data_IF_609163416853
#
_entry.id   IF_609163416853
#
_cell.length_a   1.000
_cell.length_b   1.000
_cell.length_c   1.000
_cell.angle_alpha   90.00
_cell.angle_beta   90.00
_cell.angle_gamma   90.00
#
_symmetry.space_group_name_H-M   'P 1'
#
loop_
_entity.id
_entity.type
_entity.pdbx_description
1 polymer ?
#
# COMPACT_ATOMS: atom_id res chain seq x y z
N UNK A 1 54.79 -11.89 34.03
CA UNK A 1 53.57 -12.17 33.19
C UNK A 1 52.76 -10.99 33.19
N UNK A 2 52.23 -10.57 32.67
CA UNK A 2 51.83 -8.94 33.11
C UNK A 2 50.08 -9.13 33.48
N UNK A 3 49.76 -9.44 34.38
CA UNK A 3 48.26 -9.18 34.80
C UNK A 3 47.31 -8.05 34.58
N UNK A 4 46.84 -7.95 33.50
CA UNK A 4 45.56 -7.14 33.79
C UNK A 4 44.20 -7.03 34.62
N UNK A 5 44.23 -6.16 35.06
CA UNK A 5 43.29 -6.24 35.70
C UNK A 5 41.90 -5.69 35.31
N UNK A 6 40.98 -6.83 35.15
CA UNK A 6 39.90 -6.94 34.58
C UNK A 6 39.08 -5.66 35.70
N UNK A 7 38.84 -4.14 34.53
CA UNK A 7 37.53 -3.60 35.53
C UNK A 7 36.07 -3.86 35.29
N UNK A 8 35.71 -4.32 36.76
CA UNK A 8 34.41 -4.71 36.58
C UNK A 8 33.59 -3.64 36.27
N UNK A 9 32.17 -3.72 35.98
CA UNK A 9 31.37 -2.77 35.91
C UNK A 9 30.53 -2.75 36.75
N UNK A 10 30.08 -1.90 37.07
CA UNK A 10 29.38 -1.69 38.30
C UNK A 10 27.46 -1.66 38.72
N UNK A 11 26.70 -2.13 39.28
CA UNK A 11 25.36 -2.48 39.11
C UNK A 11 24.76 -1.03 38.89
N UNK A 12 25.38 0.13 39.90
CA UNK A 12 24.75 1.38 39.31
C UNK A 12 24.41 2.20 38.17
N UNK A 13 25.58 1.30 37.82
CA UNK A 13 26.41 1.95 36.07
C UNK A 13 25.11 1.41 35.41
N UNK A 14 24.61 0.01 35.57
CA UNK A 14 23.79 -0.59 34.62
C UNK A 14 22.28 -0.31 34.77
N UNK A 15 21.90 0.26 36.03
CA UNK A 15 20.99 0.63 36.66
C UNK A 15 20.40 2.08 36.02
N UNK A 16 21.44 2.87 36.08
CA UNK A 16 21.12 4.32 35.45
C UNK A 16 20.87 4.19 33.87
N UNK A 17 21.77 3.13 33.40
CA UNK A 17 21.33 2.90 31.81
C UNK A 17 20.02 2.43 31.28
N UNK A 18 19.24 1.66 32.07
CA UNK A 18 18.47 1.22 31.90
C UNK A 18 17.35 2.37 32.29
N UNK A 19 17.42 2.87 33.09
CA UNK A 19 16.39 3.81 33.30
C UNK A 19 16.19 4.93 32.53
N UNK A 20 17.42 5.27 31.78
CA UNK A 20 17.56 6.22 30.19
C UNK A 20 16.94 5.78 29.53
N UNK A 21 16.99 4.01 28.97
CA UNK A 21 16.76 3.30 28.11
C UNK A 21 14.77 3.31 28.28
N UNK A 22 15.08 3.05 29.43
CA UNK A 22 13.24 3.03 29.79
C UNK A 22 12.42 4.21 29.30
N UNK A 23 13.12 5.95 29.56
CA UNK A 23 12.66 6.30 29.60
C UNK A 23 12.26 7.27 28.16
N UNK A 24 13.44 6.69 27.16
CA UNK A 24 13.67 6.82 25.83
C UNK A 24 12.62 6.40 24.63
N UNK A 25 12.58 4.96 25.42
CA UNK A 25 11.88 3.80 24.64
C UNK A 25 10.45 4.39 25.21
N UNK A 26 9.47 4.38 25.90
CA UNK A 26 8.70 5.29 26.36
C UNK A 26 7.73 6.25 25.49
N UNK A 27 8.73 7.04 24.91
CA UNK A 27 8.41 8.43 24.25
C UNK A 27 8.18 7.69 22.78
N UNK A 28 9.50 6.92 22.25
CA UNK A 28 9.66 6.81 20.98
C UNK A 28 8.87 5.25 20.40
N UNK A 29 8.50 4.13 21.41
CA UNK A 29 7.39 3.32 21.02
C UNK A 29 6.20 3.99 20.28
N UNK A 30 5.13 4.87 20.66
CA UNK A 30 4.40 5.69 20.32
C UNK A 30 3.96 5.53 18.60
N UNK A 31 5.14 6.77 18.55
CA UNK A 31 5.60 7.41 17.67
C UNK A 31 5.86 6.98 16.16
N UNK A 32 6.32 5.64 16.51
CA UNK A 32 7.31 5.02 15.76
C UNK A 32 5.85 4.08 14.78
N UNK A 33 5.23 3.69 15.87
CA UNK A 33 4.26 2.89 15.41
C UNK A 33 3.10 3.67 14.24
N UNK A 34 3.33 4.97 14.51
CA UNK A 34 2.98 5.67 13.94
C UNK A 34 3.19 6.38 12.19
N UNK A 35 4.25 6.51 12.15
CA UNK A 35 5.23 6.42 11.47
C UNK A 35 5.33 5.10 10.13
N UNK A 36 5.94 4.11 11.19
CA UNK A 36 5.46 2.11 10.16
C UNK A 36 4.11 2.26 9.26
N UNK A 37 3.17 2.73 10.12
CA UNK A 37 1.28 2.34 9.07
C UNK A 37 1.68 4.07 8.12
N UNK A 38 2.09 4.91 8.34
CA UNK A 38 1.82 5.71 7.28
C UNK A 38 2.57 5.99 6.29
N UNK A 39 4.25 4.88 6.86
CA UNK A 39 5.05 4.18 5.59
C UNK A 39 4.33 3.46 4.63
N UNK A 40 3.75 2.37 5.54
CA UNK A 40 2.86 1.09 4.61
C UNK A 40 1.79 1.57 3.81
N UNK A 41 0.64 2.54 4.37
CA UNK A 41 -0.18 3.04 3.34
C UNK A 41 0.63 3.55 2.25
N UNK A 42 1.39 4.54 2.58
CA UNK A 42 2.14 5.38 1.50
C UNK A 42 2.87 4.39 0.09
N UNK A 43 3.13 3.09 0.16
CA UNK A 43 3.89 1.58 -0.22
C UNK A 43 2.75 1.47 -0.74
N UNK A 44 1.31 1.09 0.07
CA UNK A 44 0.38 0.98 -0.69
C UNK A 44 -0.39 1.62 -1.96
N UNK A 45 -0.62 3.25 -1.79
CA UNK A 45 -0.56 3.97 -2.73
C UNK A 45 0.48 4.15 -3.98
N UNK A 46 1.48 3.98 -3.72
CA UNK A 46 2.63 4.23 -4.66
C UNK A 46 2.46 3.03 -5.68
N UNK A 47 2.29 1.81 -4.90
CA UNK A 47 1.57 0.34 -6.17
C UNK A 47 0.07 0.70 -6.56
N UNK A 48 -0.62 0.93 -6.15
CA UNK A 48 -1.72 1.38 -6.95
C UNK A 48 -1.70 2.26 -8.03
N UNK A 49 -1.13 3.28 -7.41
CA UNK A 49 -0.18 4.37 -8.95
C UNK A 49 0.10 3.37 -9.72
N UNK A 50 1.36 2.43 -9.85
CA UNK A 50 1.81 1.92 -10.48
C UNK A 50 1.46 0.66 -11.27
N UNK A 51 0.33 0.44 -10.96
CA UNK A 51 -0.69 -0.35 -11.34
C UNK A 51 -1.72 -0.09 -12.07
N UNK A 52 -2.04 1.16 -12.06
CA UNK A 52 -3.24 2.19 -12.54
C UNK A 52 -2.19 2.32 -13.87
N UNK A 53 -1.22 2.88 -13.77
CA UNK A 53 -0.46 3.46 -15.30
C UNK A 53 0.06 1.78 -15.83
N UNK A 54 -0.19 0.49 -15.31
CA UNK A 54 -0.09 -0.68 -16.04
C UNK A 54 -1.14 -0.76 -17.03
N UNK A 55 -2.69 -1.06 -16.12
CA UNK A 55 -3.53 -1.36 -16.65
C UNK A 55 -3.94 -0.28 -18.10
N UNK A 56 -3.84 1.25 -17.91
CA UNK A 56 -3.21 2.18 -18.88
C UNK A 56 -2.62 2.27 -19.95
N UNK A 57 -1.36 1.31 -19.50
CA UNK A 57 -0.32 1.30 -21.14
C UNK A 57 -0.71 -0.29 -21.30
N UNK A 58 -1.51 -1.05 -21.04
CA UNK A 58 -2.22 -2.21 -21.31
C UNK A 58 -3.22 -2.02 -22.36
N UNK A 59 -4.35 -1.23 -21.98
CA UNK A 59 -5.36 -0.77 -22.53
C UNK A 59 -5.24 -0.16 -23.77
N UNK A 60 -3.99 0.75 -23.67
CA UNK A 60 -3.37 1.37 -24.97
C UNK A 60 -2.96 0.95 -25.62
N UNK A 61 -2.07 -0.11 -25.60
CA UNK A 61 -1.46 -1.36 -26.47
C UNK A 61 -2.23 -2.33 -27.21
N UNK A 62 -3.54 -2.42 -26.47
CA UNK A 62 -5.32 -2.78 -26.65
C UNK A 62 -5.61 -2.27 -27.77
N UNK A 63 -5.69 -1.09 -27.70
CA UNK A 63 -6.37 0.00 -28.61
C UNK A 63 -5.55 0.21 -29.98
N UNK A 64 -4.05 -0.30 -29.91
CA UNK A 64 -3.25 -0.17 -30.88
C UNK A 64 -3.44 -1.69 -31.69
N UNK A 65 -3.69 -2.27 -31.41
CA UNK A 65 -3.73 -3.85 -31.77
C UNK A 65 -5.11 -3.70 -32.35
N UNK A 66 -5.88 -2.70 -31.87
CA UNK A 66 -7.02 -2.98 -32.32
C UNK A 66 -8.38 -3.84 -32.05
N UNK A 67 -7.93 -3.52 -31.10
CA UNK A 67 -8.94 -3.91 -30.17
C UNK A 67 -9.89 -2.98 -29.22
N UNK A 68 -11.16 -3.29 -28.86
CA UNK A 68 -12.03 -2.63 -28.53
C UNK A 68 -12.13 -2.27 -27.40
N UNK A 69 -11.48 -0.94 -26.86
CA UNK A 69 -10.76 -1.64 -24.80
C UNK A 69 -11.87 -1.12 -24.33
N UNK A 70 -13.19 -0.50 -24.29
CA UNK A 70 -14.30 -0.12 -24.04
C UNK A 70 -15.18 -1.95 -23.75
N UNK A 71 -14.93 -3.53 -24.16
CA UNK A 71 -14.86 -4.46 -24.11
C UNK A 71 -13.93 -4.83 -22.38
N UNK A 72 -13.32 -3.81 -21.59
CA UNK A 72 -12.87 -4.25 -20.56
C UNK A 72 -13.48 -3.00 -19.60
N UNK A 73 -14.42 -2.24 -19.90
CA UNK A 73 -15.53 -1.91 -19.03
C UNK A 73 -15.69 -2.37 -17.68
N UNK A 74 -14.74 -2.14 -16.47
CA UNK A 74 -15.44 -2.50 -15.14
C UNK A 74 -15.63 -1.60 -14.51
N UNK A 75 -16.69 -1.79 -13.65
CA UNK A 75 -16.99 -0.60 -12.53
C UNK A 75 -16.32 -0.54 -11.76
N UNK A 76 -16.82 -2.16 -11.32
CA UNK A 76 -15.35 -2.61 -9.93
C UNK A 76 -15.19 -3.97 -10.13
N UNK A 77 -13.86 -4.17 -11.03
CA UNK A 77 -12.96 -5.34 -11.58
C UNK A 77 -12.03 -6.05 -10.48
N UNK A 78 -12.41 -6.98 -9.66
CA UNK A 78 -11.59 -7.58 -9.12
C UNK A 78 -10.68 -9.13 -9.40
N UNK A 79 -10.64 -8.64 -10.76
CA UNK A 79 -9.59 -10.08 -11.15
C UNK A 79 -9.29 -9.73 -12.68
N UNK A 80 -8.04 -9.45 -12.98
CA UNK A 80 -7.79 -9.39 -14.82
C UNK A 80 -7.98 -10.34 -15.46
N UNK A 81 -8.84 -10.60 -16.64
CA UNK A 81 -8.41 -11.83 -17.54
C UNK A 81 -8.73 -11.48 -18.99
N UNK A 82 -8.22 -12.69 -19.80
CA UNK A 82 -7.45 -12.61 -21.29
C UNK A 82 -6.49 -11.44 -21.33
N UNK A 83 -6.69 -10.77 -22.57
CA UNK A 83 -5.68 -9.86 -23.16
C UNK A 83 -5.03 -8.92 -22.04
N UNK A 84 -6.26 -8.18 -21.65
CA UNK A 84 -5.58 -7.68 -20.53
C UNK A 84 -4.58 -8.13 -19.17
N UNK A 85 -4.80 -8.88 -18.97
CA UNK A 85 -4.15 -9.42 -17.93
C UNK A 85 -2.78 -9.93 -18.45
N UNK A 86 -2.77 -10.53 -19.42
CA UNK A 86 -1.31 -11.15 -20.34
C UNK A 86 -0.23 -9.09 -20.43
N UNK A 87 -1.41 -8.42 -20.97
CA UNK A 87 -0.75 -7.04 -21.27
C UNK A 87 -0.01 -6.58 -19.59
N UNK A 88 -1.51 -6.32 -19.15
CA UNK A 88 -0.75 -6.00 -17.48
C UNK A 88 0.59 -5.97 -16.80
N UNK A 89 0.23 -7.54 -17.08
CA UNK A 89 1.65 -8.72 -16.51
C UNK A 89 3.13 -8.11 -17.04
N UNK A 90 2.99 -7.63 -18.78
CA UNK A 90 4.19 -7.13 -18.89
C UNK A 90 4.28 -5.80 -18.17
N UNK A 91 3.54 -5.27 -18.14
CA UNK A 91 4.17 -3.96 -17.00
C UNK A 91 4.18 -4.22 -15.35
N UNK A 92 3.35 -4.88 -15.08
CA UNK A 92 3.28 -4.57 -13.54
C UNK A 92 3.22 -6.37 -13.53
N UNK A 93 4.76 -7.43 -13.16
CA UNK A 93 4.27 -8.61 -12.83
C UNK A 93 4.06 -9.09 -11.98
N UNK A 94 4.45 -8.00 -10.70
CA UNK A 94 4.01 -8.48 -9.51
C UNK A 94 2.36 -8.63 -9.01
N UNK A 95 1.75 -7.92 -10.09
CA UNK A 95 0.24 -7.76 -9.72
C UNK A 95 -0.43 -9.28 -8.99
N UNK A 96 0.19 -10.51 -9.71
CA UNK A 96 -0.23 -11.91 -9.36
C UNK A 96 0.27 -12.41 -7.85
N UNK A 97 0.94 -11.14 -7.05
CA UNK A 97 1.55 -11.62 -6.24
C UNK A 97 0.68 -10.75 -4.76
N UNK A 98 0.26 -9.67 -5.60
CA UNK A 98 -1.07 -9.05 -4.61
C UNK A 98 -2.22 -9.69 -4.07
N UNK A 99 -2.41 -9.69 -2.86
CA UNK A 99 -3.49 -10.45 -1.79
C UNK A 99 -4.93 -10.24 -2.26
N UNK A 100 -5.00 -8.63 -2.84
CA UNK A 100 -6.25 -8.48 -3.40
C UNK A 100 -6.07 -7.25 -4.12
N UNK A 101 -7.14 -6.73 -5.23
CA UNK A 101 -7.12 -5.51 -5.90
C UNK A 101 -8.30 -5.44 -6.95
N UNK A 102 -9.03 -4.21 -6.68
CA UNK A 102 -9.43 -3.46 -7.66
C UNK A 102 -9.02 -2.87 -8.53
N UNK A 103 -10.21 -2.63 -9.42
CA UNK A 103 -9.98 -1.59 -10.47
C UNK A 103 -11.28 -1.06 -11.25
N UNK A 104 -11.52 0.01 -11.39
CA UNK A 104 -11.78 0.29 -12.51
C UNK A 104 -11.79 0.85 -13.69
N UNK A 105 -12.53 0.41 -14.68
CA UNK A 105 -11.90 1.19 -16.15
C UNK A 105 -13.33 1.42 -16.69
N UNK A 106 -13.65 2.36 -17.13
CA UNK A 106 -14.62 3.28 -17.89
C UNK A 106 -14.65 3.99 -19.41
N UNK A 107 -14.91 3.52 -20.16
CA UNK A 107 -15.10 4.05 -21.61
C UNK A 107 -13.55 3.63 -22.65
N UNK A 108 -12.96 2.54 -22.38
CA UNK A 108 -11.60 2.07 -22.37
C UNK A 108 -10.68 2.72 -21.43
N UNK A 109 -10.58 3.57 -20.82
CA UNK A 109 -9.65 3.91 -19.68
C UNK A 109 -9.74 3.00 -18.39
N UNK A 110 -8.87 2.92 -17.44
CA UNK A 110 -8.56 3.07 -16.36
C UNK A 110 -8.73 4.18 -15.37
N UNK A 111 -9.60 4.19 -14.72
CA UNK A 111 -10.20 5.62 -13.75
C UNK A 111 -9.72 5.48 -12.34
N UNK A 112 -9.91 4.46 -11.97
CA UNK A 112 -9.52 4.31 -10.09
C UNK A 112 -8.90 2.52 -10.24
N UNK A 113 -7.93 2.46 -9.48
CA UNK A 113 -7.68 1.25 -8.65
C UNK A 113 -7.10 1.41 -7.21
N UNK A 114 -7.88 0.39 -6.25
CA UNK A 114 -7.07 0.00 -5.17
C UNK A 114 -6.57 -0.97 -4.97
N UNK A 115 -5.15 -1.16 -3.99
CA UNK A 115 -4.65 -2.58 -3.82
C UNK A 115 -4.51 -2.67 -2.40
N UNK A 116 -4.07 -3.83 -2.16
CA UNK A 116 -4.25 -4.42 -0.69
C UNK A 116 -2.35 -4.95 -0.78
N UNK A 117 -1.84 -4.34 0.44
CA UNK A 117 -0.17 -4.45 0.30
C UNK A 117 -0.51 -4.70 2.00
N UNK A 118 -0.79 -6.45 2.57
CA UNK A 118 -0.70 -6.55 3.97
C UNK A 118 -2.72 -6.00 4.49
N UNK A 119 -2.20 -5.57 5.32
CA UNK A 119 -3.11 -4.93 6.44
C UNK A 119 -3.88 -3.69 5.29
N UNK A 120 -2.88 -2.96 4.56
CA UNK A 120 -3.13 -1.71 4.39
C UNK A 120 -3.88 -1.66 3.04
N UNK A 121 -4.28 -0.47 2.51
CA UNK A 121 -5.12 -0.43 1.66
C UNK A 121 -4.42 0.62 1.17
N UNK A 122 -4.20 1.26 -0.35
CA UNK A 122 -3.72 2.05 -1.19
C UNK A 122 -4.44 2.36 -2.20
N UNK A 123 -4.77 3.56 -2.97
CA UNK A 123 -5.74 3.72 -4.00
C UNK A 123 -5.07 4.81 -4.94
N UNK A 124 -5.33 4.82 -6.33
CA UNK A 124 -5.11 6.18 -6.89
C UNK A 124 -6.27 6.14 -7.92
N UNK A 125 -6.56 7.31 -8.40
CA UNK A 125 -6.14 8.54 -7.92
C UNK A 125 -6.01 9.65 -6.66
N UNK A 126 -7.38 9.13 -6.37
CA UNK A 126 -7.31 9.83 -4.92
C UNK A 126 -6.64 8.76 -3.67
N UNK A 127 -5.12 9.39 -3.00
CA UNK A 127 -4.65 8.46 -2.34
C UNK A 127 -5.32 8.23 -0.78
N UNK A 128 -5.36 6.68 -0.41
CA UNK A 128 -5.84 6.72 1.11
C UNK A 128 -4.93 7.45 1.78
N UNK A 129 -5.48 7.68 2.83
CA UNK A 129 -4.75 8.54 4.64
C UNK A 129 -4.84 7.40 5.66
N UNK A 130 -4.01 7.74 6.18
CA UNK A 130 -4.40 7.17 7.81
C UNK A 130 -5.08 7.81 8.72
N UNK A 131 -6.42 7.44 9.17
CA UNK A 131 -6.88 8.33 9.62
C UNK A 131 -6.72 7.05 11.17
N UNK A 132 -6.74 8.09 12.44
CA UNK A 132 -6.27 7.68 13.82
C UNK A 132 -7.07 6.50 14.24
N UNK A 133 -6.79 5.56 14.77
CA UNK A 133 -7.59 4.29 15.59
C UNK A 133 -9.03 4.78 16.02
N UNK A 134 -9.60 4.74 15.36
CA UNK A 134 -11.39 5.20 15.39
C UNK A 134 -12.25 6.35 14.23
N UNK A 135 -12.65 5.05 13.33
CA UNK A 135 -13.40 5.79 12.67
C UNK A 135 -14.56 4.42 11.88
N UNK A 136 -15.68 4.59 12.30
CA UNK A 136 -16.68 3.16 12.21
C UNK A 136 -16.82 3.04 10.23
N UNK A 137 -18.16 2.44 10.92
CA UNK A 137 -18.74 1.87 9.54
C UNK A 137 -18.05 1.12 8.39
N UNK A 138 -18.00 -0.05 8.35
CA UNK A 138 -18.41 -1.18 7.69
C UNK A 138 -17.32 -1.42 6.14
N UNK A 139 -16.86 -2.59 6.38
CA UNK A 139 -15.62 -3.45 5.42
C UNK A 139 -14.98 -3.12 4.66
N UNK A 140 -13.35 -2.35 4.58
CA UNK A 140 -12.90 -3.73 4.08
C UNK A 140 -11.63 -3.10 5.03
N UNK A 141 -11.43 -4.26 6.24
CA UNK A 141 -10.12 -4.07 7.32
C UNK A 141 -8.76 -3.60 6.63
N UNK A 142 -7.93 -2.61 7.46
CA UNK A 142 -7.76 -1.63 8.34
C UNK A 142 -6.97 -1.22 7.99
N UNK A 143 -7.42 0.56 7.95
CA UNK A 143 -6.14 1.47 7.79
C UNK A 143 -5.80 1.62 6.32
N UNK A 144 -6.81 2.31 5.54
CA UNK A 144 -6.61 3.74 5.00
C UNK A 144 -8.00 4.17 3.94
N UNK A 145 -8.59 4.97 4.80
CA UNK A 145 -9.90 5.51 4.89
C UNK A 145 -10.24 6.39 3.69
N UNK A 146 -10.49 6.80 2.77
CA UNK A 146 -11.55 7.38 1.46
C UNK A 146 -11.30 6.53 0.53
N UNK A 147 -11.80 5.41 0.30
CA UNK A 147 -11.78 5.14 -1.27
C UNK A 147 -12.91 5.85 -1.50
N UNK A 148 -12.10 7.38 -2.82
CA UNK A 148 -13.26 7.28 -3.94
C UNK A 148 -13.94 6.43 -4.31
N UNK A 149 -15.70 5.99 -4.20
CA UNK A 149 -16.15 5.21 -4.76
C UNK A 149 -15.76 5.03 -5.83
N UNK A 150 -15.39 3.31 -6.35
CA UNK A 150 -14.96 3.46 -7.37
C UNK A 150 -15.59 3.87 -8.56
N UNK A 151 -16.71 3.66 -8.79
CA UNK A 151 -17.93 4.56 -9.53
C UNK A 151 -17.54 6.35 -9.88
N UNK A 152 -16.34 6.97 -8.94
CA UNK A 152 -16.66 8.56 -8.74
C UNK A 152 -15.64 9.33 -10.27
N UNK A 153 -15.69 8.83 -11.11
CA UNK A 153 -14.27 9.16 -12.30
C UNK A 153 -14.98 9.17 -13.57
N UNK A 154 -16.34 9.32 -13.66
CA UNK A 154 -17.66 9.01 -15.13
C UNK A 154 -18.61 9.88 -14.57
N UNK A 155 -18.38 11.29 -14.02
CA UNK A 155 -19.54 11.95 -14.51
C UNK A 155 -19.05 13.30 -15.03
#
# INVERSE_FOLDING_TARGET
>A
MKTTKAKGFTLIELIVVIAIIGVLAAILVPTMLGYVTKSRCSSANANAKSFYNAINSALVDLDSEGQDTSTFDAPDGASLTGDLATKVGNYFADYTKLTAYHYCIANGTCTAVTIQNGAYWGSYPNPTTVDAPGAGSTGVSTQCKTQPTLAQAGA
#
